data_IF_406084202857
#
_entry.id   IF_406084202857
#
_cell.length_a   1.000
_cell.length_b   1.000
_cell.length_c   1.000
_cell.angle_alpha   90.00
_cell.angle_beta   90.00
_cell.angle_gamma   90.00
#
_symmetry.space_group_name_H-M   'P 1'
#
loop_
_entity.id
_entity.type
_entity.pdbx_description
1 polymer ?
#
# COMPACT_ATOMS: atom_id res chain seq x y z
N UNK A 1 22.27 -1.65 -7.20
CA UNK A 1 23.78 -1.70 -7.05
C UNK A 1 23.62 -2.59 -5.71
N UNK A 2 24.73 -3.41 -5.61
CA UNK A 2 25.37 -4.66 -5.35
C UNK A 2 25.53 -3.99 -3.45
N UNK A 3 24.55 -4.08 -2.91
CA UNK A 3 25.00 -3.82 -1.35
C UNK A 3 26.22 -4.52 -0.81
N UNK A 4 26.97 -4.25 -0.09
CA UNK A 4 28.04 -5.04 0.32
C UNK A 4 27.50 -5.40 2.01
N UNK A 5 26.29 -4.88 2.41
CA UNK A 5 25.85 -5.14 3.71
C UNK A 5 24.58 -6.39 3.59
N UNK A 6 24.85 -7.45 4.90
CA UNK A 6 23.62 -8.50 4.98
C UNK A 6 22.75 -7.76 5.60
N UNK A 7 21.67 -8.31 5.66
CA UNK A 7 20.12 -7.24 5.88
C UNK A 7 19.34 -8.67 5.90
N UNK A 8 18.84 -9.15 7.30
CA UNK A 8 17.68 -9.79 7.31
C UNK A 8 16.57 -8.89 7.59
N UNK A 9 15.57 -9.10 6.87
CA UNK A 9 13.98 -8.63 6.31
C UNK A 9 12.77 -9.94 6.75
N UNK A 10 12.01 -9.04 7.76
CA UNK A 10 11.50 -10.04 8.39
C UNK A 10 9.63 -9.48 8.10
N UNK A 11 9.09 -10.34 7.58
CA UNK A 11 7.15 -10.15 7.02
C UNK A 11 6.83 -10.73 8.33
N UNK A 12 5.76 -9.85 8.92
CA UNK A 12 5.28 -10.04 10.38
C UNK A 12 3.65 -9.86 10.06
N UNK A 13 2.75 -10.84 9.38
CA UNK A 13 1.18 -10.46 9.82
C UNK A 13 0.71 -10.45 11.54
N UNK A 14 1.09 -9.54 12.16
CA UNK A 14 0.83 -9.58 13.58
C UNK A 14 -0.39 -10.08 14.55
N UNK A 15 -0.45 -10.59 15.27
CA UNK A 15 -1.14 -11.37 16.42
C UNK A 15 -2.55 -9.91 16.52
N UNK A 16 -1.81 -8.58 16.71
CA UNK A 16 -3.20 -7.06 17.20
C UNK A 16 -3.19 -7.50 18.74
N UNK A 17 -3.47 -8.47 19.34
CA UNK A 17 -3.68 -8.78 20.60
C UNK A 17 -3.03 -9.79 20.91
N UNK A 18 -2.93 -9.52 22.20
CA UNK A 18 -2.36 -10.99 23.47
C UNK A 18 -3.09 -12.52 23.20
N UNK A 19 -3.78 -12.37 22.90
CA UNK A 19 -4.79 -13.91 22.36
C UNK A 19 -4.64 -14.35 20.92
N UNK A 20 -3.97 -13.94 19.96
CA UNK A 20 -4.19 -14.19 19.04
C UNK A 20 -2.99 -14.52 18.56
N UNK A 21 -2.44 -15.52 17.56
CA UNK A 21 -1.32 -15.50 16.65
C UNK A 21 -1.54 -14.99 15.16
N UNK A 22 -0.63 -14.70 14.52
CA UNK A 22 -0.39 -14.29 13.38
C UNK A 22 0.74 -15.09 12.73
N UNK A 23 1.22 -14.85 11.94
CA UNK A 23 2.52 -15.69 11.23
C UNK A 23 3.76 -14.98 10.59
N UNK A 24 5.07 -14.90 11.24
CA UNK A 24 5.94 -14.71 10.95
C UNK A 24 6.70 -14.74 9.68
N UNK A 25 7.54 -14.39 8.76
CA UNK A 25 8.67 -14.85 7.81
C UNK A 25 9.84 -14.22 7.78
N UNK A 26 11.17 -14.77 7.38
CA UNK A 26 12.46 -14.17 7.66
C UNK A 26 13.21 -14.31 5.96
N UNK A 27 13.75 -13.77 5.54
CA UNK A 27 14.67 -13.85 4.16
C UNK A 27 15.90 -13.11 4.87
N UNK A 28 16.91 -13.72 4.12
CA UNK A 28 18.14 -12.56 4.37
C UNK A 28 18.72 -12.34 3.09
N UNK A 29 18.80 -10.79 2.84
CA UNK A 29 19.54 -9.98 2.28
C UNK A 29 21.24 -10.27 1.86
N UNK A 30 21.63 -10.68 1.11
CA UNK A 30 23.16 -11.21 1.07
C UNK A 30 23.93 -10.04 0.65
N UNK A 31 25.27 -9.83 0.69
CA UNK A 31 25.95 -9.50 -0.05
C UNK A 31 26.31 -9.82 -1.47
N UNK A 32 26.39 -8.50 -2.28
CA UNK A 32 25.84 -9.02 -4.10
C UNK A 32 24.80 -9.32 -4.62
N UNK A 33 23.60 -8.96 -3.48
CA UNK A 33 22.61 -8.85 -4.32
C UNK A 33 21.65 -10.37 -3.79
N UNK A 34 21.87 -11.28 -3.38
CA UNK A 34 20.84 -12.26 -3.45
C UNK A 34 19.96 -12.40 -2.08
N UNK A 35 18.64 -12.88 -2.68
CA UNK A 35 17.85 -13.05 -1.32
C UNK A 35 17.80 -14.18 -0.89
N UNK A 36 17.50 -14.39 0.40
CA UNK A 36 17.64 -16.12 0.63
C UNK A 36 16.47 -16.51 1.62
N UNK A 37 15.82 -17.19 1.53
CA UNK A 37 14.50 -17.32 2.43
C UNK A 37 14.74 -17.46 3.65
N UNK A 38 14.38 -17.62 4.94
CA UNK A 38 15.45 -18.55 6.20
C UNK A 38 14.79 -20.20 6.23
N UNK A 39 13.41 -19.84 6.40
CA UNK A 39 12.51 -21.28 6.19
C UNK A 39 10.77 -20.36 5.51
N UNK A 40 9.56 -21.09 5.74
CA UNK A 40 8.02 -21.19 5.52
C UNK A 40 7.50 -20.11 6.52
N UNK A 41 7.04 -19.56 6.71
CA UNK A 41 6.02 -18.72 7.35
C UNK A 41 5.62 -19.63 8.85
N UNK A 42 5.94 -19.35 9.56
CA UNK A 42 5.38 -19.93 11.36
C UNK A 42 4.31 -18.99 11.81
N UNK A 43 3.92 -19.61 12.69
CA UNK A 43 2.42 -18.91 13.48
C UNK A 43 3.11 -18.80 14.63
N UNK A 44 3.22 -17.16 14.79
CA UNK A 44 3.77 -16.65 16.02
C UNK A 44 2.68 -16.03 16.63
N UNK A 45 2.91 -15.22 18.33
CA UNK A 45 2.64 -14.37 18.95
C UNK A 45 3.66 -13.28 19.07
N UNK A 46 3.64 -12.22 19.58
CA UNK A 46 4.58 -11.30 19.97
C UNK A 46 6.30 -11.68 20.72
N UNK A 47 5.91 -12.31 21.64
CA UNK A 47 6.97 -13.70 22.77
C UNK A 47 7.82 -14.08 21.76
N UNK A 48 6.85 -15.19 20.66
CA UNK A 48 7.44 -16.23 19.87
C UNK A 48 7.99 -15.01 18.77
N UNK A 49 7.75 -14.15 18.22
CA UNK A 49 8.42 -13.62 17.06
C UNK A 49 9.21 -12.86 17.56
N UNK A 50 9.40 -12.25 18.72
CA UNK A 50 10.49 -11.58 19.33
C UNK A 50 11.86 -13.16 19.40
N UNK A 51 11.45 -14.03 19.92
CA UNK A 51 12.38 -15.15 20.02
C UNK A 51 12.99 -15.35 18.56
N UNK A 52 12.37 -15.58 17.99
CA UNK A 52 12.40 -16.05 16.74
C UNK A 52 13.12 -15.15 15.61
N UNK A 53 12.94 -13.97 15.76
CA UNK A 53 13.82 -12.68 15.35
C UNK A 53 15.01 -13.07 15.50
N UNK A 54 15.38 -12.87 16.88
CA UNK A 54 16.45 -13.38 18.02
C UNK A 54 17.37 -14.39 17.37
N UNK A 55 17.07 -15.60 17.50
CA UNK A 55 17.44 -16.26 16.83
C UNK A 55 18.07 -16.32 15.41
N UNK A 56 17.07 -16.04 14.61
CA UNK A 56 17.67 -15.30 12.94
C UNK A 56 19.05 -14.50 13.35
N UNK A 57 18.70 -13.41 14.18
CA UNK A 57 20.18 -12.20 14.42
C UNK A 57 21.47 -13.06 14.71
N UNK A 58 21.41 -13.90 15.61
CA UNK A 58 22.10 -14.66 16.06
C UNK A 58 22.76 -15.48 14.84
N UNK A 59 21.62 -16.31 14.56
CA UNK A 59 22.36 -17.60 13.70
C UNK A 59 23.21 -16.78 12.18
N UNK A 60 22.50 -15.90 11.78
CA UNK A 60 22.49 -14.97 10.67
C UNK A 60 23.77 -13.99 10.65
N UNK A 61 23.87 -13.24 11.73
CA UNK A 61 25.14 -12.16 12.24
C UNK A 61 24.44 -11.16 11.06
N UNK A 62 23.50 -10.43 10.95
CA UNK A 62 22.92 -9.29 9.46
C UNK A 62 23.77 -8.35 10.35
N UNK A 63 23.76 -7.15 9.50
CA UNK A 63 24.39 -6.04 9.64
C UNK A 63 23.43 -4.93 9.91
N UNK A 64 22.31 -5.56 9.65
CA UNK A 64 20.90 -4.49 9.89
C UNK A 64 19.85 -5.54 9.83
N UNK A 65 18.68 -5.26 10.58
CA UNK A 65 17.87 -6.03 10.81
C UNK A 65 16.24 -5.10 9.91
N UNK A 66 15.23 -5.37 9.23
CA UNK A 66 14.64 -4.71 8.78
C UNK A 66 13.07 -5.70 9.05
N UNK A 67 12.05 -5.22 9.94
CA UNK A 67 10.90 -5.76 9.93
C UNK A 67 9.49 -4.70 9.59
N UNK A 68 8.87 -5.67 8.95
CA UNK A 68 7.61 -5.31 8.10
C UNK A 68 6.40 -5.53 8.88
N UNK A 69 5.77 -4.82 9.77
CA UNK A 69 5.15 -5.12 10.55
C UNK A 69 3.19 -4.92 10.23
N UNK A 70 2.82 -5.61 10.23
CA UNK A 70 1.17 -5.71 10.01
C UNK A 70 0.05 -4.98 11.08
N UNK A 71 0.72 -3.97 11.59
CA UNK A 71 0.38 -3.33 12.88
C UNK A 71 0.45 -2.02 12.95
N UNK A 72 -0.20 -1.10 13.32
CA UNK A 72 0.63 0.58 13.99
C UNK A 72 1.47 0.53 15.22
N UNK A 73 2.45 0.98 14.54
CA UNK A 73 3.60 1.01 15.61
C UNK A 73 3.63 2.40 15.98
N UNK A 74 2.95 3.54 15.72
CA UNK A 74 2.84 5.00 16.26
C UNK A 74 1.27 5.34 16.51
N UNK A 75 0.82 5.31 17.60
CA UNK A 75 -0.79 5.34 17.52
C UNK A 75 -1.20 6.69 19.06
N UNK A 76 -0.52 8.11 18.83
CA UNK A 76 -1.06 8.64 19.12
C UNK A 76 -2.23 9.31 20.00
N UNK A 77 -2.91 9.01 19.30
CA UNK A 77 -4.50 9.08 18.98
C UNK A 77 -5.14 8.16 20.48
N UNK A 78 -5.75 9.34 21.46
CA UNK A 78 -6.95 8.74 22.30
C UNK A 78 -8.18 8.22 21.73
N UNK A 79 -8.93 8.34 20.93
CA UNK A 79 -9.82 8.03 19.55
C UNK A 79 -10.04 8.54 18.37
N UNK A 80 -11.15 7.86 17.55
CA UNK A 80 -10.92 8.32 16.04
C UNK A 80 -10.05 7.36 15.15
N UNK A 81 -9.59 8.25 14.35
CA UNK A 81 -8.25 7.58 13.20
C UNK A 81 -7.34 8.45 13.49
N UNK A 82 -6.40 8.01 13.01
CA UNK A 82 -4.98 8.70 12.80
C UNK A 82 -4.96 9.72 11.39
N UNK A 83 -4.30 10.57 11.34
CA UNK A 83 -4.11 10.83 10.01
C UNK A 83 -3.78 10.37 8.72
N UNK A 84 -2.96 9.30 8.92
CA UNK A 84 -2.56 8.27 7.70
C UNK A 84 -3.91 7.15 7.51
N UNK A 85 -4.52 7.10 8.29
CA UNK A 85 -5.68 6.41 8.20
C UNK A 85 -6.88 7.22 7.67
N UNK A 86 -6.79 8.23 7.53
CA UNK A 86 -7.88 9.31 6.95
C UNK A 86 -7.32 9.24 5.31
N UNK A 87 -6.33 9.41 5.38
CA UNK A 87 -5.66 9.42 3.87
C UNK A 87 -6.00 8.60 3.12
N UNK A 88 -5.50 6.97 3.83
CA UNK A 88 -5.34 5.82 3.05
C UNK A 88 -6.83 5.05 3.14
N UNK A 89 -8.02 5.19 4.02
CA UNK A 89 -8.80 4.84 3.75
C UNK A 89 -9.79 5.18 2.39
N UNK A 90 -9.39 6.14 2.08
CA UNK A 90 -10.53 6.89 0.43
C UNK A 90 -9.69 5.99 -0.31
N UNK A 91 -8.67 5.40 -0.28
CA UNK A 91 -7.87 4.63 -1.41
C UNK A 91 -8.90 2.77 -1.08
N UNK A 92 -9.03 2.61 -0.01
CA UNK A 92 -9.35 1.21 0.41
C UNK A 92 -10.70 1.29 0.36
N UNK A 93 -11.74 2.30 0.85
CA UNK A 93 -13.00 2.74 0.23
C UNK A 93 -13.80 2.38 -0.83
N UNK A 94 -12.65 2.65 -1.93
CA UNK A 94 -13.26 3.32 -3.40
C UNK A 94 -13.34 1.64 -3.75
N UNK A 95 -12.28 0.55 -3.05
CA UNK A 95 -12.38 -0.88 -3.71
C UNK A 95 -13.38 -1.67 -2.26
N UNK A 96 -14.18 -1.59 -1.71
CA UNK A 96 -14.98 -2.24 -0.96
C UNK A 96 -13.92 -2.50 0.07
N UNK A 97 -13.07 -1.55 0.57
CA UNK A 97 -12.31 -2.32 1.59
C UNK A 97 -12.63 -1.22 2.74
N UNK A 98 -12.84 -2.11 4.18
CA UNK A 98 -12.63 -1.04 5.18
C UNK A 98 -10.88 -0.80 6.19
N UNK A 99 -11.21 0.21 6.50
CA UNK A 99 -9.76 0.23 7.76
C UNK A 99 -10.30 0.59 8.81
N UNK A 100 -9.39 -0.65 9.54
CA UNK A 100 -9.61 -0.42 11.14
C UNK A 100 -8.76 0.72 11.69
N UNK A 101 -9.53 1.64 12.89
CA UNK A 101 -9.30 3.11 13.20
C UNK A 101 -8.12 2.75 14.30
N UNK A 102 -6.51 3.30 14.53
CA UNK A 102 -5.90 3.05 15.47
C UNK A 102 -6.14 3.85 16.46
N UNK A 103 -6.52 3.74 17.84
CA UNK A 103 -6.45 4.76 19.11
C UNK A 103 -6.33 3.77 20.04
N UNK A 104 -5.83 4.94 21.52
CA UNK A 104 -5.90 3.97 22.50
C UNK A 104 -6.85 3.66 23.35
N UNK A 105 -8.32 3.97 22.82
CA UNK A 105 -9.69 3.32 23.51
C UNK A 105 -9.56 1.92 23.15
N UNK A 106 -8.76 1.41 22.06
CA UNK A 106 -8.97 0.02 21.74
C UNK A 106 -8.04 -0.75 22.40
N UNK A 107 -8.18 -0.91 23.87
CA UNK A 107 -7.35 -1.28 24.78
C UNK A 107 -6.33 -2.71 24.70
N UNK A 108 -7.25 -3.42 24.06
CA UNK A 108 -6.37 -4.58 23.87
C UNK A 108 -5.81 -4.84 22.80
N UNK A 109 -5.20 -3.70 21.53
CA UNK A 109 -4.74 -3.46 20.48
C UNK A 109 -4.12 -2.37 20.34
N UNK A 110 -4.07 -1.47 21.03
CA UNK A 110 -3.29 0.15 20.93
C UNK A 110 -3.32 0.99 22.62
N UNK A 111 -4.15 0.01 23.85
CA UNK A 111 -3.64 0.57 24.67
C UNK A 111 -2.47 0.33 25.40
N UNK A 112 -2.02 0.87 26.47
CA UNK A 112 -0.78 0.89 27.00
C UNK A 112 -0.39 -0.87 27.26
N UNK A 113 -0.77 -1.47 27.94
CA UNK A 113 -0.87 -3.10 28.16
C UNK A 113 -0.90 -3.87 26.67
N UNK A 114 -0.79 -3.24 25.04
CA UNK A 114 -1.02 -3.74 23.99
C UNK A 114 0.08 -4.69 24.01
N UNK A 115 0.18 -5.78 23.53
CA UNK A 115 1.45 -6.59 23.43
C UNK A 115 2.39 -5.96 22.12
N UNK A 116 2.30 -5.51 21.23
CA UNK A 116 2.97 -4.92 20.48
C UNK A 116 4.25 -3.65 20.91
N UNK A 117 4.22 -3.16 22.35
CA UNK A 117 4.65 -2.11 22.97
C UNK A 117 5.62 -2.79 23.50
N UNK A 118 5.60 -3.48 24.16
CA UNK A 118 7.02 -4.40 25.10
C UNK A 118 7.57 -5.26 23.56
N UNK A 119 7.13 -5.15 22.37
CA UNK A 119 7.70 -6.22 21.49
C UNK A 119 8.42 -4.60 20.83
N UNK A 120 8.07 -3.44 20.46
CA UNK A 120 8.78 -2.77 19.73
C UNK A 120 10.17 -2.13 21.21
N UNK A 121 9.71 -1.98 22.38
CA UNK A 121 10.66 -1.74 22.95
C UNK A 121 12.04 -2.96 23.54
N UNK A 122 11.47 -4.01 23.16
CA UNK A 122 12.65 -5.26 23.23
C UNK A 122 13.58 -5.08 21.90
N UNK A 123 12.99 -4.22 20.63
CA UNK A 123 13.63 -4.04 19.52
C UNK A 123 14.60 -2.61 19.27
N UNK A 124 13.97 -1.81 19.89
CA UNK A 124 14.86 -0.82 20.28
C UNK A 124 13.39 0.57 19.43
N UNK A 125 12.20 0.14 19.40
CA UNK A 125 11.19 0.91 19.25
C UNK A 125 10.90 1.23 17.85
N UNK A 126 10.21 1.90 17.26
CA UNK A 126 9.43 2.14 16.16
C UNK A 126 10.57 3.07 15.69
N UNK A 127 10.78 2.89 13.78
CA UNK A 127 12.18 3.44 13.32
C UNK A 127 11.29 4.76 12.43
N UNK A 128 12.02 5.73 12.19
CA UNK A 128 11.58 6.71 10.61
C UNK A 128 12.19 6.43 9.66
N UNK A 129 11.77 5.96 8.85
CA UNK A 129 11.79 5.93 7.61
C UNK A 129 12.60 6.66 6.46
N UNK A 130 12.93 8.28 7.24
CA UNK A 130 13.02 9.31 6.55
C UNK A 130 14.54 10.00 7.72
N UNK A 131 14.59 9.04 8.67
CA UNK A 131 15.51 8.97 9.64
C UNK A 131 17.43 8.94 8.94
N UNK A 132 17.93 8.63 10.35
CA UNK A 132 19.82 7.74 10.39
C UNK A 132 19.30 6.15 9.95
N UNK A 133 19.89 5.75 9.33
CA UNK A 133 19.72 4.09 9.56
C UNK A 133 20.47 3.14 10.90
N UNK A 134 19.04 2.87 11.16
CA UNK A 134 18.92 1.79 12.62
C UNK A 134 19.01 0.75 12.66
N UNK A 135 20.00 0.15 13.45
CA UNK A 135 21.07 -1.40 13.07
C UNK A 135 19.50 -2.45 13.09
N UNK A 136 18.22 -2.25 13.79
CA UNK A 136 17.34 -2.53 13.53
C UNK A 136 15.94 -1.56 13.66
N UNK A 137 15.46 -1.42 12.25
CA UNK A 137 14.57 -0.97 11.64
C UNK A 137 12.76 -1.10 11.52
N UNK A 138 12.25 -1.13 12.21
CA UNK A 138 10.57 -1.43 12.37
C UNK A 138 9.60 -0.31 11.81
N UNK A 139 9.13 -0.87 11.02
CA UNK A 139 7.83 -0.36 9.81
C UNK A 139 6.81 -0.69 9.73
N UNK A 140 5.65 0.23 10.38
CA UNK A 140 4.51 0.02 9.77
C UNK A 140 3.74 -0.53 8.56
N UNK A 141 3.54 -1.42 8.15
CA UNK A 141 2.56 -2.03 6.42
C UNK A 141 1.57 -2.28 6.54
N UNK A 142 0.77 -1.97 5.35
CA UNK A 142 -0.13 -2.43 5.62
C UNK A 142 -1.07 -3.36 4.02
N UNK A 143 -0.66 -4.26 4.26
CA UNK A 143 -0.88 -5.83 3.42
C UNK A 143 -1.76 -5.67 1.97
N UNK A 144 -2.96 -4.56 2.90
CA UNK A 144 -4.33 -4.16 1.96
C UNK A 144 -4.26 -2.95 1.29
N UNK A 145 -3.06 -2.43 1.54
CA UNK A 145 -3.15 -1.09 0.68
C UNK A 145 -1.55 -1.32 -0.50
N UNK A 146 -0.88 -2.57 -0.11
CA UNK A 146 0.01 -3.42 -0.92
C UNK A 146 -0.54 -4.00 -1.81
N UNK A 147 -1.64 -4.28 -1.81
CA UNK A 147 -2.52 -5.07 -2.84
C UNK A 147 -2.80 -4.19 -3.90
N UNK A 148 -3.22 -2.65 -3.70
CA UNK A 148 -3.11 -1.44 -4.68
C UNK A 148 -2.39 -1.07 -5.09
N UNK A 149 -0.84 -0.84 -4.90
CA UNK A 149 0.40 -0.03 -4.89
C UNK A 149 0.64 -1.44 -6.05
N UNK A 150 0.80 -2.59 -5.80
CA UNK A 150 1.18 -3.94 -6.87
C UNK A 150 0.05 -3.94 -8.06
N UNK A 151 -1.17 -3.48 -7.93
CA UNK A 151 -2.23 -3.76 -8.94
C UNK A 151 -2.53 -5.29 -9.28
N UNK A 152 -2.64 -5.74 -7.72
CA UNK A 152 -3.65 -6.95 -7.69
C UNK A 152 -4.94 -6.72 -6.87
N UNK A 153 -5.76 -6.00 -7.20
CA UNK A 153 -6.90 -5.93 -7.46
C UNK A 153 -7.61 -6.36 -8.59
N UNK A 154 -9.14 -7.07 -8.01
CA UNK A 154 -10.03 -7.77 -9.03
C UNK A 154 -10.99 -6.89 -9.65
N UNK A 155 -11.31 -7.28 -10.75
CA UNK A 155 -12.47 -6.58 -11.63
C UNK A 155 -13.67 -6.60 -10.66
N UNK A 156 -14.34 -5.36 -10.38
CA UNK A 156 -16.04 -5.38 -10.39
C UNK A 156 -16.48 -5.67 -11.17
N UNK A 157 -17.99 -7.07 -11.14
CA UNK A 157 -18.90 -6.67 -11.77
C UNK A 157 -19.63 -5.93 -11.53
N UNK A 158 -19.63 -5.18 -10.77
CA UNK A 158 -20.90 -4.13 -10.58
C UNK A 158 -20.46 -2.92 -11.10
N UNK A 159 -19.36 -2.69 -12.14
CA UNK A 159 -19.00 -1.87 -13.13
C UNK A 159 -18.07 -0.35 -12.73
N UNK A 160 -17.44 -0.61 -11.24
CA UNK A 160 -16.52 0.34 -10.58
C UNK A 160 -15.07 0.39 -11.34
N UNK A 161 -14.56 0.95 -12.00
CA UNK A 161 -12.98 1.56 -12.58
C UNK A 161 -12.47 1.05 -11.90
N UNK A 162 -12.24 1.33 -10.36
CA UNK A 162 -11.11 1.00 -9.07
C UNK A 162 -10.96 -0.04 -8.95
N UNK A 163 -12.27 -1.23 -9.34
CA UNK A 163 -12.44 -2.89 -9.15
C UNK A 163 -12.47 -3.12 -7.43
N UNK A 164 -12.00 -4.36 -6.93
CA UNK A 164 -12.27 -4.69 -6.03
C UNK A 164 -11.11 -5.36 -5.27
N UNK A 165 -11.31 -5.73 -3.77
CA UNK A 165 -10.02 -6.17 -3.10
C UNK A 165 -10.49 -7.33 -3.69
N UNK A 166 -9.81 -8.60 -3.74
CA UNK A 166 -9.80 -10.16 -3.43
C UNK A 166 -10.24 -10.49 -1.83
N UNK A 167 -11.17 -11.60 -2.22
CA UNK A 167 -12.32 -11.66 -0.97
C UNK A 167 -11.12 -12.90 -0.48
N UNK A 168 -10.44 -13.04 0.20
CA UNK A 168 -9.29 -14.05 0.40
C UNK A 168 -9.29 -14.30 1.77
N UNK A 169 -9.78 -13.98 2.94
CA UNK A 169 -10.32 -14.24 3.94
C UNK A 169 -11.11 -15.41 4.16
N UNK A 170 -10.80 -16.28 4.47
CA UNK A 170 -10.80 -17.90 5.26
C UNK A 170 -12.17 -17.71 6.34
N UNK A 171 -11.99 -16.96 6.92
CA UNK A 171 -12.83 -16.77 7.94
C UNK A 171 -14.31 -16.25 7.97
N UNK A 172 -14.51 -15.61 7.18
CA UNK A 172 -15.33 -14.93 6.67
C UNK A 172 -15.85 -15.66 5.35
N UNK A 173 -17.00 -16.70 5.72
CA UNK A 173 -17.45 -17.81 5.00
C UNK A 173 -18.70 -17.28 3.81
N UNK A 174 -18.88 -16.26 4.07
CA UNK A 174 -19.65 -15.31 3.11
C UNK A 174 -19.14 -14.91 2.30
N UNK A 175 -18.30 -13.98 2.64
CA UNK A 175 -17.30 -13.33 1.27
C UNK A 175 -16.40 -14.08 0.85
N UNK A 176 -15.77 -14.99 1.05
CA UNK A 176 -14.95 -15.95 0.53
C UNK A 176 -15.03 -16.17 -0.54
N UNK A 177 -14.07 -16.32 -1.69
CA UNK A 177 -14.02 -16.83 -2.82
C UNK A 177 -12.61 -17.64 -2.94
N UNK A 178 -12.77 -18.72 -3.51
CA UNK A 178 -11.60 -19.65 -4.16
C UNK A 178 -10.55 -19.17 -4.94
N UNK A 179 -11.07 -18.86 -5.51
CA UNK A 179 -10.89 -18.02 -7.50
C UNK A 179 -9.99 -16.77 -6.83
N UNK A 180 -10.47 -15.86 -5.30
CA UNK A 180 -9.50 -15.09 -5.19
C UNK A 180 -7.95 -15.12 -4.00
N UNK A 181 -8.76 -16.12 -3.46
CA UNK A 181 -7.85 -16.60 -2.80
C UNK A 181 -6.14 -17.50 -3.81
N UNK A 182 -6.81 -18.65 -4.51
CA UNK A 182 -5.91 -19.11 -5.64
C UNK A 182 -5.06 -18.00 -6.20
N UNK A 183 -5.51 -16.87 -6.67
CA UNK A 183 -5.16 -15.28 -7.22
C UNK A 183 -4.25 -14.64 -6.32
N UNK A 184 -4.54 -14.67 -5.54
CA UNK A 184 -3.84 -13.84 -4.47
C UNK A 184 -2.30 -14.60 -4.08
N UNK A 185 -2.71 -16.16 -3.81
CA UNK A 185 -1.10 -16.79 -4.10
C UNK A 185 -0.62 -16.79 -4.69
N UNK A 186 -1.35 -17.09 -6.50
CA UNK A 186 -0.33 -17.21 -6.88
C UNK A 186 0.41 -15.95 -7.26
N UNK A 187 -0.07 -14.54 -7.53
CA UNK A 187 0.82 -13.41 -7.71
C UNK A 187 1.68 -13.20 -6.62
N UNK A 188 1.70 -13.61 -4.89
CA UNK A 188 2.28 -13.69 -4.07
C UNK A 188 3.79 -14.82 -4.00
N UNK A 189 3.44 -16.05 -5.06
CA UNK A 189 4.31 -16.89 -5.53
C UNK A 189 5.10 -16.36 -6.37
N UNK A 190 4.81 -15.50 -7.72
CA UNK A 190 5.37 -14.92 -8.69
C UNK A 190 6.21 -13.96 -8.39
N UNK A 191 5.57 -13.11 -7.50
CA UNK A 191 6.40 -12.12 -6.96
C UNK A 191 7.80 -11.93 -6.56
N UNK A 192 7.57 -13.38 -5.38
CA UNK A 192 8.58 -14.12 -4.52
C UNK A 192 9.77 -14.95 -5.58
N UNK A 193 9.47 -14.97 -6.47
CA UNK A 193 10.50 -15.87 -7.52
C UNK A 193 11.03 -14.82 -8.80
N UNK A 194 10.09 -13.51 -8.74
CA UNK A 194 10.90 -12.52 -9.34
C UNK A 194 12.34 -12.03 -9.02
N UNK A 195 12.68 -11.96 -7.19
CA UNK A 195 13.16 -11.89 -6.42
C UNK A 195 14.78 -12.96 -6.75
N UNK A 196 14.12 -14.10 -6.93
CA UNK A 196 15.52 -14.84 -7.61
C UNK A 196 15.15 -16.40 -6.50
N UNK A 197 16.01 -17.37 -7.69
CA UNK A 197 15.59 -19.07 -6.67
C UNK A 197 16.06 -19.26 -5.41
N UNK A 198 16.58 -17.97 -4.47
CA UNK A 198 16.34 -18.05 -3.02
C UNK A 198 15.18 -17.80 -1.94
N UNK A 199 13.97 -17.52 -2.84
CA UNK A 199 12.70 -17.71 -2.52
C UNK A 199 11.75 -18.89 -2.70
N UNK A 200 12.73 -19.50 -3.28
CA UNK A 200 11.55 -20.67 -3.88
C UNK A 200 10.85 -21.52 -2.58
N UNK A 201 11.19 -21.94 -1.61
CA UNK A 201 11.02 -22.12 -0.94
C UNK A 201 9.65 -21.75 -0.63
N UNK A 202 9.71 -20.19 -0.03
CA UNK A 202 7.98 -19.43 0.05
C UNK A 202 7.33 -19.85 -0.97
N UNK A 203 7.56 -19.30 -2.26
CA UNK A 203 6.76 -19.70 -3.58
C UNK A 203 5.81 -20.86 -3.77
N UNK A 204 6.73 -22.12 -3.42
CA UNK A 204 6.25 -23.67 -3.13
C UNK A 204 4.83 -23.57 -2.16
N UNK A 205 5.39 -23.00 -0.69
CA UNK A 205 4.86 -22.97 0.16
C UNK A 205 3.33 -22.36 -0.30
N UNK A 206 2.87 -21.32 -0.48
CA UNK A 206 2.38 -20.32 -1.33
C UNK A 206 1.70 -21.02 -2.34
N UNK A 207 2.06 -21.93 -3.36
CA UNK A 207 1.38 -23.01 -4.56
C UNK A 207 0.81 -23.70 -3.72
N UNK A 208 1.33 -24.19 -2.96
CA UNK A 208 0.97 -25.61 -1.47
C UNK A 208 -0.80 -24.78 -1.45
N UNK A 209 -0.90 -23.54 -0.87
CA UNK A 209 -1.89 -22.80 -0.23
C UNK A 209 -2.96 -22.83 -1.06
N UNK A 210 -2.48 -22.05 -2.70
CA UNK A 210 -3.07 -22.16 -3.84
C UNK A 210 -4.33 -22.98 -3.50
N UNK A 211 -3.23 -24.44 -4.04
CA UNK A 211 -4.07 -25.70 -3.84
C UNK A 211 -5.10 -26.62 -2.82
N UNK A 212 -4.99 -26.10 -1.81
CA UNK A 212 -6.07 -26.15 -0.86
C UNK A 212 -6.96 -25.85 -0.72
N UNK A 213 -8.26 -26.90 -0.64
CA UNK A 213 -9.16 -27.00 -0.98
C UNK A 213 -10.45 -26.24 0.48
N UNK A 214 -9.58 -26.16 1.49
CA UNK A 214 -10.27 -25.57 2.23
C UNK A 214 -9.21 -24.84 3.52
N UNK A 215 -8.78 -23.60 2.97
CA UNK A 215 -7.57 -23.10 3.33
C UNK A 215 -8.60 -22.16 5.05
N UNK A 216 -7.49 -21.93 5.73
CA UNK A 216 -8.17 -21.11 6.94
C UNK A 216 -7.18 -20.41 7.72
N UNK A 217 -7.57 -19.20 8.55
CA UNK A 217 -7.18 -18.25 9.40
C UNK A 217 -5.50 -17.79 9.23
N UNK A 218 -4.82 -19.12 10.00
CA UNK A 218 -3.79 -19.31 9.74
C UNK A 218 -2.77 -19.33 8.69
N UNK A 219 -3.57 -20.18 7.47
CA UNK A 219 -3.09 -19.89 6.46
C UNK A 219 -2.86 -18.31 5.48
N UNK A 220 -4.18 -17.81 5.55
CA UNK A 220 -4.41 -16.42 5.13
C UNK A 220 -3.19 -15.67 6.20
N UNK A 221 -2.59 -15.72 7.47
CA UNK A 221 -1.52 -15.18 8.32
C UNK A 221 0.05 -15.80 7.82
N UNK A 222 -0.33 -17.03 7.34
CA UNK A 222 0.98 -17.34 6.11
C UNK A 222 1.26 -16.27 5.61
N UNK A 223 0.25 -16.10 4.25
CA UNK A 223 0.11 -15.42 2.90
C UNK A 223 0.52 -13.76 3.42
N UNK A 224 -0.18 -13.51 4.13
CA UNK A 224 -0.32 -11.64 4.82
C UNK A 224 1.21 -11.83 5.29
N UNK A 225 1.87 -12.36 5.70
CA UNK A 225 3.24 -12.82 6.04
C UNK A 225 4.07 -12.22 4.94
N UNK A 226 4.00 -12.89 3.92
CA UNK A 226 4.82 -13.12 3.28
C UNK A 226 4.49 -11.64 2.11
N UNK A 227 3.48 -11.07 1.72
CA UNK A 227 3.40 -9.96 1.41
C UNK A 227 3.97 -9.28 2.12
N UNK A 228 3.98 -8.87 3.65
CA UNK A 228 4.72 -8.03 4.42
C UNK A 228 6.09 -7.80 4.08
N UNK A 229 7.06 -9.40 3.99
CA UNK A 229 7.85 -9.31 3.48
C UNK A 229 8.57 -9.04 1.92
N UNK A 230 7.65 -9.07 1.07
CA UNK A 230 7.95 -8.66 -0.19
C UNK A 230 7.56 -6.91 -0.21
N UNK A 231 6.66 -6.63 0.50
CA UNK A 231 7.05 -4.45 0.74
C UNK A 231 8.36 -4.46 1.31
N UNK A 232 9.23 -5.13 2.47
CA UNK A 232 10.64 -5.46 3.03
C UNK A 232 11.52 -5.37 1.86
N UNK A 233 11.57 -6.29 0.92
CA UNK A 233 12.29 -6.61 -0.31
C UNK A 233 12.04 -4.91 -1.49
N UNK A 234 11.25 -4.62 -1.69
CA UNK A 234 10.75 -3.41 -2.47
C UNK A 234 10.87 -2.46 -2.03
N UNK A 235 11.08 -1.78 -0.72
CA UNK A 235 11.80 -1.25 0.41
C UNK A 235 12.84 -0.89 -0.14
N UNK A 236 13.77 -2.49 -0.31
CA UNK A 236 15.36 -1.89 0.19
C UNK A 236 15.32 -1.94 -1.35
N UNK A 237 14.64 -2.26 -2.60
CA UNK A 237 15.09 -2.08 -4.01
C UNK A 237 14.72 -0.87 -4.01
N UNK A 238 14.27 0.24 -3.45
CA UNK A 238 13.95 1.56 -3.52
C UNK A 238 12.52 1.73 -3.88
N UNK A 239 11.59 0.95 -4.28
CA UNK A 239 10.31 1.37 -4.78
C UNK A 239 9.38 1.29 -3.83
N UNK A 240 9.48 1.80 -2.81
CA UNK A 240 8.57 1.99 -1.82
C UNK A 240 8.27 3.41 -1.29
N UNK A 241 6.74 4.15 -1.01
CA UNK A 241 6.35 5.32 -0.54
C UNK A 241 6.07 4.84 1.19
N UNK A 242 6.33 5.81 1.78
CA UNK A 242 5.89 5.94 3.38
C UNK A 242 4.77 7.44 3.04
N UNK A 243 3.33 7.19 3.41
CA UNK A 243 2.12 7.64 3.80
C UNK A 243 2.21 8.07 5.17
N UNK A 244 1.92 9.46 5.63
CA UNK A 244 2.10 9.99 6.92
C UNK A 244 3.24 10.64 7.44
N UNK A 245 3.48 10.50 8.66
CA UNK A 245 4.42 11.58 9.23
C UNK A 245 4.81 10.48 10.63
N UNK A 246 6.24 10.71 10.42
CA UNK A 246 6.92 9.98 11.89
C UNK A 246 6.11 10.44 13.52
N UNK A 247 5.78 11.83 13.79
CA UNK A 247 5.01 12.20 14.90
C UNK A 247 3.97 11.53 15.02
N UNK A 248 3.09 11.23 13.73
CA UNK A 248 1.40 10.88 13.97
C UNK A 248 1.12 9.98 13.34
N UNK A 249 2.09 8.82 13.17
CA UNK A 249 2.20 7.59 12.54
C UNK A 249 2.30 7.33 11.27
N UNK A 250 2.95 6.45 9.99
CA UNK A 250 3.16 5.94 8.74
C UNK A 250 2.38 5.01 8.27
N UNK A 251 2.74 4.94 7.05
CA UNK A 251 2.49 3.01 6.70
C UNK A 251 3.22 3.26 5.42
N UNK A 252 4.13 2.10 5.47
CA UNK A 252 5.25 2.11 4.34
C UNK A 252 4.60 1.05 3.17
N UNK A 253 4.74 0.97 1.81
CA UNK A 253 3.77 0.57 0.86
C UNK A 253 4.73 0.50 -0.31
N UNK A 254 5.01 -0.58 -1.18
CA UNK A 254 5.44 -0.41 -2.66
C UNK A 254 4.70 0.84 -3.41
N UNK A 255 5.68 1.79 -3.98
CA UNK A 255 5.55 2.58 -5.10
C UNK A 255 4.87 2.11 -6.30
N UNK A 256 3.56 3.30 -6.19
CA UNK A 256 3.26 3.02 -7.49
C UNK A 256 2.54 4.22 -8.09
N UNK A 257 2.46 4.78 -9.20
CA UNK A 257 1.88 5.95 -9.56
C UNK A 257 0.72 6.39 -9.46
N UNK A 258 -0.46 5.15 -9.87
CA UNK A 258 -1.43 5.63 -9.83
C UNK A 258 -1.88 6.07 -8.21
N UNK A 259 -1.42 4.79 -7.32
CA UNK A 259 -1.53 4.94 -6.07
C UNK A 259 -1.39 6.48 -5.34
N UNK A 260 -0.13 6.67 -5.90
CA UNK A 260 0.77 8.34 -5.20
C UNK A 260 -0.60 9.32 -5.89
N UNK A 261 -1.06 9.06 -7.12
CA UNK A 261 -2.10 10.16 -7.60
C UNK A 261 -3.24 9.71 -6.92
N UNK A 262 -3.90 8.74 -6.73
CA UNK A 262 -5.05 8.54 -5.37
C UNK A 262 -4.99 9.66 -4.12
N UNK A 263 -3.36 9.24 -3.51
CA UNK A 263 -3.20 10.35 -2.52
C UNK A 263 -3.45 11.66 -2.65
N UNK A 264 -2.91 11.73 -3.42
CA UNK A 264 -2.17 13.79 -3.81
C UNK A 264 -4.25 14.36 -3.83
N UNK A 265 -4.55 13.35 -4.78
CA UNK A 265 -5.99 13.87 -4.42
C UNK A 265 -6.64 14.21 -3.38
N UNK A 266 -6.53 12.91 -2.67
CA UNK A 266 -7.21 12.92 -1.40
C UNK A 266 -6.43 13.95 -0.57
N UNK A 267 -5.73 13.91 -0.24
CA UNK A 267 -4.44 15.25 0.51
C UNK A 267 -5.04 16.68 0.02
N UNK A 268 -5.15 16.77 -1.16
CA UNK A 268 -6.05 17.75 -1.73
C UNK A 268 -6.82 17.75 -1.14
N UNK A 269 -8.35 16.99 -1.14
CA UNK A 269 -9.85 17.30 -0.43
C UNK A 269 -10.04 17.47 0.80
N UNK A 270 -8.73 16.85 2.04
CA UNK A 270 -8.82 17.21 2.54
C UNK A 270 -7.42 18.52 3.42
N UNK A 271 -7.15 19.21 3.09
CA UNK A 271 -6.53 20.43 2.66
C UNK A 271 -5.05 20.61 3.27
N UNK A 272 -4.15 19.02 2.64
CA UNK A 272 -2.42 18.51 3.78
C UNK A 272 -1.90 18.83 2.35
N UNK A 273 -0.91 19.09 2.65
CA UNK A 273 0.27 19.26 1.60
C UNK A 273 0.89 18.45 1.21
N UNK A 274 1.23 18.11 -0.24
CA UNK A 274 1.72 16.43 -0.49
C UNK A 274 3.17 16.27 0.08
N UNK A 275 4.28 17.10 -0.22
CA UNK A 275 5.32 16.81 0.37
C UNK A 275 5.31 16.65 1.91
N UNK A 276 4.64 16.75 2.96
CA UNK A 276 4.39 16.70 4.11
C UNK A 276 4.03 15.33 4.69
N UNK A 277 3.02 14.86 3.48
CA UNK A 277 2.43 13.67 3.89
C UNK A 277 3.11 12.38 2.80
N UNK A 278 3.29 12.57 1.74
CA UNK A 278 3.98 11.34 0.48
C UNK A 278 5.44 11.16 0.45
N UNK A 279 6.20 10.38 0.80
CA UNK A 279 7.75 10.73 0.68
C UNK A 279 8.06 8.82 -0.22
N UNK A 280 8.67 8.94 -1.14
CA UNK A 280 9.01 8.33 -1.93
C UNK A 280 10.43 7.85 -1.40
N UNK A 281 10.42 6.58 -0.93
CA UNK A 281 11.63 6.02 -0.69
C UNK A 281 12.23 4.95 -1.61
N UNK A 282 13.23 5.90 -2.11
CA UNK A 282 14.16 5.55 -2.87
C UNK A 282 15.72 6.22 -3.00
N UNK A 283 16.47 5.09 -2.10
CA UNK A 283 17.62 5.14 -2.03
C UNK A 283 18.83 6.16 -2.92
N UNK A 284 18.39 6.31 -4.12
CA UNK A 284 18.83 7.28 -5.17
C UNK A 284 18.10 8.55 -5.51
N UNK A 285 16.78 8.50 -5.22
CA UNK A 285 15.88 9.62 -6.06
C UNK A 285 15.70 10.67 -5.40
N UNK A 286 16.29 12.16 -5.04
CA UNK A 286 15.81 13.11 -4.78
C UNK A 286 14.53 13.34 -5.43
N UNK A 287 13.63 14.19 -4.76
CA UNK A 287 12.58 14.59 -5.88
C UNK A 287 13.26 16.02 -6.47
N UNK A 288 12.94 15.48 -7.97
CA UNK A 288 13.29 16.90 -8.26
C UNK A 288 12.16 17.36 -9.08
N UNK A 289 11.97 18.53 -8.60
CA UNK A 289 10.49 19.41 -8.91
C UNK A 289 10.64 19.86 -10.53
N UNK A 290 11.21 19.38 -11.39
CA UNK A 290 11.71 19.53 -12.65
C UNK A 290 11.36 18.44 -13.52
N UNK A 291 10.45 17.16 -13.53
CA UNK A 291 10.40 16.27 -14.79
C UNK A 291 9.12 16.86 -15.18
N UNK A 292 9.24 17.21 -16.44
CA UNK A 292 8.42 17.62 -17.59
C UNK A 292 7.84 16.31 -18.51
N UNK A 293 7.07 16.28 -19.16
CA UNK A 293 6.48 15.09 -19.02
C UNK A 293 6.67 14.50 -20.18
N UNK A 294 7.77 14.46 -20.87
CA UNK A 294 8.18 13.46 -21.98
C UNK A 294 9.01 11.88 -22.19
N UNK A 295 8.95 11.41 -21.45
CA UNK A 295 9.93 10.02 -21.00
C UNK A 295 8.58 8.82 -21.33
N UNK A 296 7.42 9.06 -21.52
CA UNK A 296 6.31 8.57 -21.35
C UNK A 296 6.28 7.32 -22.76
N UNK A 297 6.77 8.05 -23.45
CA UNK A 297 6.70 6.80 -24.83
C UNK A 297 7.57 5.72 -25.36
N UNK A 298 8.55 6.08 -24.78
CA UNK A 298 9.58 4.56 -24.88
C UNK A 298 9.34 3.35 -23.91
N UNK A 299 8.18 3.49 -22.93
CA UNK A 299 8.54 2.35 -22.11
C UNK A 299 7.02 1.61 -22.42
N UNK A 300 6.08 2.01 -23.29
CA UNK A 300 4.71 1.09 -23.32
C UNK A 300 4.65 0.74 -25.16
N UNK A 301 6.23 0.74 -25.51
CA UNK A 301 6.10 0.04 -26.89
C UNK A 301 6.29 -1.16 -26.98
N UNK A 302 7.08 -1.67 -25.49
CA UNK A 302 7.46 -3.17 -25.85
C UNK A 302 6.63 -3.98 -25.19
N UNK A 303 5.16 -3.72 -24.49
CA UNK A 303 4.25 -3.96 -23.86
C UNK A 303 2.85 -4.64 -24.33
N UNK A 304 3.03 -3.89 -25.81
CA UNK A 304 1.66 -3.68 -26.68
C UNK A 304 1.77 -4.74 -27.26
N UNK A 305 2.78 -5.75 -27.52
CA UNK A 305 3.26 -6.47 -29.27
C UNK A 305 1.78 -7.90 -28.60
N UNK A 306 0.99 -7.79 -28.13
CA UNK A 306 0.43 -8.94 -27.75
C UNK A 306 -1.36 -8.98 -27.61
N UNK A 307 -2.21 -7.90 -28.39
CA UNK A 307 -3.73 -7.79 -28.83
C UNK A 307 -3.59 -6.86 -29.84
N UNK A 308 -3.47 -7.99 -31.36
CA UNK A 308 -4.44 -7.10 -32.26
C UNK A 308 -5.39 -7.95 -32.83
N UNK A 309 -6.05 -6.90 -32.89
CA UNK A 309 -7.63 -7.73 -33.51
C UNK A 309 -8.43 -6.64 -32.76
N UNK A 310 -9.31 -5.53 -33.09
CA UNK A 310 -10.50 -5.15 -33.24
C UNK A 310 -10.19 -3.48 -34.19
N UNK A 311 -11.03 -3.46 -35.16
CA UNK A 311 -11.12 -2.63 -35.87
C UNK A 311 -11.56 -1.43 -35.78
N UNK A 312 -11.24 -0.29 -36.55
CA UNK A 312 -11.70 1.51 -35.97
C UNK A 312 -12.80 1.32 -36.42
N UNK A 313 -13.64 2.30 -35.28
CA UNK A 313 -14.99 2.57 -36.06
C UNK A 313 -15.20 3.98 -34.85
N UNK A 314 -15.53 5.63 -35.74
CA UNK A 314 -16.12 6.39 -35.92
C UNK A 314 -15.92 7.42 -34.09
N UNK A 315 -16.06 8.86 -35.03
CA UNK A 315 -15.93 9.85 -33.67
C UNK A 315 -17.52 9.63 -32.86
N UNK A 316 -17.29 10.45 -31.64
CA UNK A 316 -18.62 10.41 -31.11
C UNK A 316 -19.45 11.63 -31.24
N UNK A 317 -20.56 11.84 -31.24
CA UNK A 317 -21.65 12.76 -31.13
C UNK A 317 -21.41 14.11 -30.07
N UNK A 318 -21.73 15.25 -29.84
CA UNK A 318 -21.84 16.34 -28.99
C UNK A 318 -22.59 16.30 -27.77
N UNK A 319 -22.30 15.83 -26.59
CA UNK A 319 -23.01 15.73 -25.37
C UNK A 319 -23.40 17.17 -25.07
N UNK A 320 -25.00 16.62 -24.95
CA UNK A 320 -25.62 18.18 -23.97
C UNK A 320 -25.38 18.09 -23.00
N UNK A 321 -25.28 19.47 -22.12
CA UNK A 321 -25.45 19.92 -20.56
C UNK A 321 -26.26 18.88 -19.81
N UNK A 322 -27.80 18.84 -20.48
CA UNK A 322 -28.57 17.99 -19.53
C UNK A 322 -28.34 16.65 -19.43
N UNK A 323 -27.89 16.29 -20.99
CA UNK A 323 -27.25 14.86 -21.10
C UNK A 323 -26.01 14.08 -19.76
N UNK A 324 -25.06 15.18 -19.68
CA UNK A 324 -24.15 15.12 -18.90
C UNK A 324 -24.38 15.08 -16.92
N UNK A 325 -25.34 16.20 -16.98
CA UNK A 325 -26.05 16.10 -15.83
C UNK A 325 -26.67 15.08 -15.48
N UNK A 326 -27.95 14.17 -16.48
CA UNK A 326 -28.34 13.04 -16.42
C UNK A 326 -27.04 11.83 -15.43
N UNK A 327 -26.23 12.14 -16.81
CA UNK A 327 -24.59 10.53 -16.13
C UNK A 327 -24.34 10.81 -15.39
N UNK A 328 -24.21 11.84 -14.55
CA UNK A 328 -23.57 12.07 -13.19
C UNK A 328 -24.48 11.76 -12.51
N UNK A 329 -25.95 12.07 -12.05
CA UNK A 329 -27.20 11.97 -11.86
C UNK A 329 -27.24 9.99 -11.20
N UNK A 330 -26.87 9.32 -12.71
CA UNK A 330 -27.59 7.98 -13.10
C UNK A 330 -26.56 7.21 -12.49
N UNK A 331 -25.18 7.55 -12.37
CA UNK A 331 -23.97 6.98 -11.52
C UNK A 331 -23.56 6.97 -10.25
N UNK A 332 -24.80 7.85 -9.74
CA UNK A 332 -24.72 7.85 -8.27
C UNK A 332 -25.37 6.35 -7.62
N UNK A 333 -25.01 6.17 -6.37
CA UNK A 333 -25.59 4.74 -5.52
C UNK A 333 -27.32 5.40 -5.63
N UNK A 334 -27.88 4.42 -5.14
CA UNK A 334 -29.41 4.71 -4.89
C UNK A 334 -29.63 5.19 -4.00
N UNK A 335 -28.69 5.01 -2.73
CA UNK A 335 -28.87 5.79 -1.38
C UNK A 335 -28.36 7.20 -1.51
N UNK A 336 -27.62 7.41 -2.45
CA UNK A 336 -26.73 8.73 -2.91
C UNK A 336 -27.78 10.28 -2.31
N UNK A 337 -27.18 10.49 -1.05
CA UNK A 337 -27.75 12.25 -0.68
C UNK A 337 -28.15 13.34 -1.74
N UNK A 338 -29.08 14.07 -1.36
CA UNK A 338 -28.93 15.34 -2.47
C UNK A 338 -27.79 16.04 -2.26
N UNK A 339 -26.97 15.88 -1.17
CA UNK A 339 -25.75 17.31 -0.97
C UNK A 339 -24.73 16.18 -1.39
N UNK A 340 -24.87 14.65 -1.97
CA UNK A 340 -23.53 13.76 -2.76
C UNK A 340 -23.62 14.16 -4.42
N UNK A 341 -24.79 14.06 -4.46
CA UNK A 341 -25.54 14.13 -5.95
C UNK A 341 -24.75 15.84 -6.08
N UNK A 342 -24.79 17.05 -5.38
CA UNK A 342 -24.61 18.38 -5.87
C UNK A 342 -23.09 18.53 -5.95
N UNK A 343 -22.64 17.42 -4.92
CA UNK A 343 -21.06 17.67 -4.55
C UNK A 343 -20.43 16.78 -6.07
N UNK A 344 -20.70 15.70 -6.47
CA UNK A 344 -20.39 15.18 -7.51
C UNK A 344 -20.56 16.07 -9.10
N UNK A 345 -21.56 16.93 -9.19
CA UNK A 345 -21.71 17.71 -10.28
C UNK A 345 -20.99 19.14 -10.25
N UNK A 346 -20.27 19.35 -9.00
CA UNK A 346 -19.68 20.76 -8.71
C UNK A 346 -17.80 20.39 -9.15
N UNK A 347 -18.06 18.41 -8.91
CA UNK A 347 -16.72 18.35 -9.09
C UNK A 347 -16.83 18.38 -10.38
N UNK A 348 -17.61 17.19 -11.59
CA UNK A 348 -17.60 17.31 -12.96
C UNK A 348 -17.45 18.46 -13.28
N UNK A 349 -17.75 19.50 -13.00
CA UNK A 349 -17.99 21.37 -13.55
C UNK A 349 -16.35 21.58 -13.42
N UNK A 350 -15.71 21.57 -12.38
CA UNK A 350 -14.32 21.68 -11.87
C UNK A 350 -12.97 21.23 -12.77
N UNK A 351 -13.53 20.00 -12.97
CA UNK A 351 -12.46 19.05 -13.94
C UNK A 351 -12.78 19.68 -15.43
N UNK A 352 -13.64 20.11 -15.94
CA UNK A 352 -13.86 20.28 -17.09
C UNK A 352 -13.36 21.69 -17.32
N UNK A 353 -13.58 22.79 -16.29
CA UNK A 353 -13.28 24.17 -16.22
C UNK A 353 -11.37 23.44 -16.53
N UNK A 354 -11.04 22.82 -15.32
CA UNK A 354 -9.49 22.84 -15.58
C UNK A 354 -8.50 22.05 -16.95
N UNK A 355 -9.23 21.36 -17.84
CA UNK A 355 -9.24 21.13 -18.79
C UNK A 355 -9.28 21.82 -19.71
N UNK A 356 -10.33 22.69 -19.62
CA UNK A 356 -10.50 24.27 -20.42
C UNK A 356 -9.73 24.41 -20.66
N UNK A 357 -9.09 25.20 -18.95
CA UNK A 357 -7.64 26.00 -19.00
C UNK A 357 -6.59 25.43 -19.23
N UNK A 358 -6.04 24.08 -19.06
CA UNK A 358 -5.29 23.60 -19.78
C UNK A 358 -5.42 23.72 -21.40
N UNK A 359 -6.46 23.02 -21.81
CA UNK A 359 -6.63 23.34 -23.42
C UNK A 359 -6.03 24.59 -24.05
N UNK A 360 -6.76 25.74 -23.30
CA UNK A 360 -6.68 27.04 -23.69
C UNK A 360 -5.01 27.98 -23.18
N UNK A 361 -4.34 27.18 -22.75
CA UNK A 361 -2.71 27.65 -22.57
C UNK A 361 -2.89 28.42 -21.08
N UNK A 362 -4.34 28.73 -20.39
CA UNK A 362 -4.41 29.13 -18.98
C UNK A 362 -4.06 28.85 -18.25
N UNK A 363 -2.93 28.15 -17.92
CA UNK A 363 -2.20 27.22 -16.63
C UNK A 363 -1.42 28.51 -16.56
N UNK A 364 -1.31 28.22 -15.02
CA UNK A 364 -0.28 29.39 -14.53
C UNK A 364 1.08 28.41 -13.84
N UNK A 365 1.91 29.28 -14.95
CA UNK A 365 3.32 29.05 -14.13
C UNK A 365 3.61 28.68 -12.25
N UNK A 366 4.06 27.85 -12.34
CA UNK A 366 4.68 27.33 -10.82
C UNK A 366 5.00 28.70 -9.92
N UNK A 367 5.76 29.36 -10.45
CA UNK A 367 6.28 30.60 -10.02
C UNK A 367 5.24 31.51 -9.89
N UNK A 368 4.03 31.68 -11.02
CA UNK A 368 3.12 32.86 -10.94
C UNK A 368 2.18 32.43 -9.66
N UNK A 369 1.81 31.19 -9.88
CA UNK A 369 1.34 30.58 -8.78
C UNK A 369 1.87 31.00 -7.01
N UNK A 370 2.65 30.71 -6.88
CA UNK A 370 3.32 30.71 -5.65
C UNK A 370 3.56 32.20 -5.44
N UNK A 371 3.39 33.26 -6.59
CA UNK A 371 3.38 34.79 -6.48
C UNK A 371 2.15 35.30 -6.18
N UNK A 372 0.87 34.74 -6.64
CA UNK A 372 -0.84 35.12 -6.77
C UNK A 372 -0.44 34.89 -5.15
N UNK A 373 -0.26 33.29 -4.71
CA UNK A 373 -0.64 32.90 -3.01
C UNK A 373 -0.20 33.73 -1.95
N UNK A 374 1.35 34.10 -2.21
CA UNK A 374 2.20 35.12 -1.25
C UNK A 374 1.09 36.34 -1.34
N UNK A 375 0.39 37.22 -2.58
CA UNK A 375 0.02 38.23 -2.90
C UNK A 375 -1.78 38.08 -2.06
N UNK A 376 -2.38 37.11 -1.31
CA UNK A 376 -3.58 36.94 -0.72
C UNK A 376 -2.76 36.98 0.79
N UNK A 377 -2.01 37.19 1.43
CA UNK A 377 -1.66 37.14 2.77
C UNK A 377 -1.58 38.96 3.25
N UNK A 378 -2.73 39.14 2.63
CA UNK A 378 -2.95 40.80 3.10
C UNK A 378 -4.26 40.70 3.99
#
# INVERSE_FOLDING_TARGET
>A
MESSQSILIVGFDSAWTAKNRGALVGALWRPGGTLMALDKPTAANFDEALKCIQEWQQTSAPDQTLIMIDQPTIVPNESGQRPVENIVSSVISRRYGGMQPANRSKAEMFGDQAPIWTFLEALGGASDPLGAEDSIAIFEVYPTLALVALNWIRPDEKGRSTGRFPKYNPANHAKFKSEDWVYLCQNVAAELRSFGSGMEILAQHLDALAMKEKPRKADQDDLDACLCLIIGCLYLAGEALMIGRPESGFIVTPYNDLLVQELMQRLNVIGLQESDWLHVLDQNRQFDSKTEPEVIATHLGEQHSRYQGIEESEEPAVTTAKDRVHKVVSEQPDDASYEDIVRALAFEKMVERGLADARAGRVVSHEELRKKVRSWRR
#
